data_IF_075911182946
#
_entry.id   IF_075911182946
#
_cell.length_a   1.000
_cell.length_b   1.000
_cell.length_c   1.000
_cell.angle_alpha   90.00
_cell.angle_beta   90.00
_cell.angle_gamma   90.00
#
_symmetry.space_group_name_H-M   'P 1'
#
loop_
_entity.id
_entity.type
_entity.pdbx_description
1 polymer ?
#
# COMPACT_ATOMS: atom_id res chain seq x y z
N UNK A 1 -51.73 -8.02 -72.60
CA UNK A 1 -51.49 -8.18 -71.41
C UNK A 1 -51.68 -9.43 -70.81
N UNK A 2 -50.82 -10.11 -71.50
CA UNK A 2 -50.96 -12.06 -70.22
C UNK A 2 -49.24 -11.99 -70.18
N UNK A 3 -48.25 -11.15 -70.31
CA UNK A 3 -46.93 -11.48 -70.45
C UNK A 3 -46.12 -10.72 -69.64
N UNK A 4 -46.89 -10.17 -68.87
CA UNK A 4 -46.61 -9.45 -67.69
C UNK A 4 -46.14 -9.72 -66.62
N UNK A 5 -47.56 -10.49 -66.15
CA UNK A 5 -48.20 -11.27 -64.89
C UNK A 5 -47.09 -12.39 -64.50
N UNK A 6 -46.70 -13.12 -65.28
CA UNK A 6 -45.94 -14.10 -65.38
C UNK A 6 -44.43 -13.96 -64.86
N UNK A 7 -43.94 -13.04 -65.28
CA UNK A 7 -42.43 -12.47 -65.05
C UNK A 7 -42.59 -12.26 -63.14
N UNK A 8 -43.48 -11.41 -63.30
CA UNK A 8 -43.75 -10.66 -61.99
C UNK A 8 -43.78 -12.02 -60.63
N UNK A 9 -44.13 -13.15 -61.11
CA UNK A 9 -44.78 -14.18 -59.85
C UNK A 9 -43.34 -14.94 -60.12
N UNK A 10 -42.13 -15.01 -61.46
CA UNK A 10 -41.13 -15.81 -61.26
C UNK A 10 -40.27 -15.09 -60.36
N UNK A 11 -39.98 -13.74 -60.85
CA UNK A 11 -39.06 -12.85 -59.80
C UNK A 11 -39.51 -12.68 -58.52
N UNK A 12 -41.24 -12.49 -57.70
CA UNK A 12 -40.88 -12.76 -56.83
C UNK A 12 -41.32 -14.12 -56.23
N UNK A 13 -41.16 -15.50 -56.63
CA UNK A 13 -41.04 -16.64 -56.20
C UNK A 13 -39.45 -17.04 -56.16
N UNK A 14 -38.15 -16.52 -56.88
CA UNK A 14 -37.21 -16.36 -57.43
C UNK A 14 -36.74 -15.70 -55.70
N UNK A 15 -37.23 -14.55 -55.64
CA UNK A 15 -37.19 -13.69 -54.52
C UNK A 15 -37.17 -14.25 -53.18
N UNK A 16 -38.43 -15.27 -52.88
CA UNK A 16 -38.73 -15.92 -51.67
C UNK A 16 -37.76 -17.07 -51.64
N UNK A 17 -36.91 -17.81 -52.58
CA UNK A 17 -36.39 -18.74 -53.10
C UNK A 17 -34.86 -18.16 -51.98
N UNK A 18 -34.95 -17.13 -52.45
CA UNK A 18 -33.46 -16.45 -52.32
C UNK A 18 -33.69 -15.94 -50.95
N UNK A 19 -34.17 -15.58 -50.30
CA UNK A 19 -34.82 -15.35 -48.90
C UNK A 19 -34.53 -16.70 -47.71
N UNK A 20 -35.17 -17.75 -48.50
CA UNK A 20 -35.13 -18.79 -47.97
C UNK A 20 -33.73 -19.77 -47.63
N UNK A 21 -33.50 -19.45 -49.06
CA UNK A 21 -31.74 -19.63 -49.11
C UNK A 21 -31.12 -19.27 -48.31
N UNK A 22 -31.04 -18.03 -47.94
CA UNK A 22 -30.18 -16.51 -47.14
C UNK A 22 -30.79 -16.76 -45.72
N UNK A 23 -32.06 -17.25 -45.39
CA UNK A 23 -32.22 -18.43 -44.61
C UNK A 23 -31.45 -19.30 -43.79
N UNK A 24 -31.26 -20.19 -44.41
CA UNK A 24 -30.39 -21.07 -44.82
C UNK A 24 -28.72 -20.89 -44.80
N UNK A 25 -28.26 -20.01 -44.57
CA UNK A 25 -27.01 -19.61 -44.23
C UNK A 25 -26.63 -20.93 -42.79
N UNK A 26 -25.70 -22.22 -43.21
CA UNK A 26 -25.06 -22.88 -42.08
C UNK A 26 -25.03 -22.21 -40.60
N UNK A 27 -25.77 -22.84 -39.88
CA UNK A 27 -25.74 -22.23 -38.36
C UNK A 27 -24.76 -23.38 -38.16
N UNK A 28 -23.70 -23.07 -38.40
CA UNK A 28 -22.63 -23.71 -37.63
C UNK A 28 -23.26 -24.19 -35.94
N UNK A 29 -23.54 -25.51 -35.83
CA UNK A 29 -23.58 -25.35 -34.85
C UNK A 29 -22.35 -25.63 -33.98
N UNK A 30 -22.71 -24.56 -33.55
CA UNK A 30 -21.99 -23.99 -32.14
C UNK A 30 -21.60 -25.42 -31.52
N UNK A 31 -20.51 -26.13 -31.70
CA UNK A 31 -20.55 -26.95 -30.84
C UNK A 31 -19.52 -26.97 -30.00
N UNK A 32 -20.33 -26.36 -28.65
CA UNK A 32 -19.88 -26.15 -27.79
C UNK A 32 -18.86 -27.11 -27.31
N UNK A 33 -17.95 -26.80 -27.41
CA UNK A 33 -16.91 -27.03 -27.02
C UNK A 33 -16.81 -27.99 -25.31
N UNK A 34 -16.80 -28.92 -25.12
CA UNK A 34 -17.38 -29.95 -23.80
C UNK A 34 -16.10 -29.78 -22.87
N UNK A 35 -16.39 -29.49 -21.42
CA UNK A 35 -15.80 -29.75 -20.57
C UNK A 35 -15.40 -31.34 -20.33
N UNK A 36 -14.23 -31.58 -19.74
CA UNK A 36 -14.15 -33.08 -19.70
C UNK A 36 -14.52 -33.42 -18.02
N UNK A 37 -14.73 -34.76 -17.92
CA UNK A 37 -15.83 -35.37 -16.66
C UNK A 37 -15.27 -35.11 -15.49
N UNK A 38 -13.81 -34.85 -15.51
CA UNK A 38 -12.81 -35.50 -14.30
C UNK A 38 -12.55 -33.65 -13.85
N UNK A 39 -12.06 -32.95 -14.94
CA UNK A 39 -12.10 -31.58 -14.43
C UNK A 39 -13.61 -30.49 -14.03
N UNK A 40 -14.64 -30.95 -14.35
CA UNK A 40 -15.74 -30.91 -13.94
C UNK A 40 -15.80 -31.19 -12.44
N UNK A 41 -15.69 -32.66 -12.35
CA UNK A 41 -15.77 -32.79 -10.57
C UNK A 41 -14.69 -32.43 -9.89
N UNK A 42 -13.72 -31.67 -10.68
CA UNK A 42 -12.44 -31.35 -9.24
C UNK A 42 -12.83 -29.75 -9.09
N UNK A 43 -13.48 -29.13 -10.07
CA UNK A 43 -14.19 -27.76 -10.00
C UNK A 43 -15.05 -27.85 -8.84
N UNK A 44 -16.24 -28.74 -8.90
CA UNK A 44 -17.32 -28.67 -7.92
C UNK A 44 -16.81 -29.15 -6.46
N UNK A 45 -15.94 -30.28 -6.37
CA UNK A 45 -15.32 -30.35 -5.16
C UNK A 45 -14.84 -29.15 -5.05
N UNK A 46 -13.48 -28.78 -5.48
CA UNK A 46 -13.13 -27.60 -4.91
C UNK A 46 -13.75 -26.90 -4.40
N UNK A 47 -15.06 -26.18 -5.43
CA UNK A 47 -16.17 -24.90 -4.33
C UNK A 47 -16.60 -25.63 -3.42
N UNK A 48 -16.91 -26.87 -2.96
CA UNK A 48 -17.46 -27.45 -2.52
C UNK A 48 -16.58 -27.35 -1.09
N UNK A 49 -15.54 -27.44 -0.98
CA UNK A 49 -14.46 -27.53 0.04
C UNK A 49 -14.60 -25.80 0.78
N UNK A 50 -14.48 -24.82 -0.36
CA UNK A 50 -14.51 -23.85 0.10
C UNK A 50 -15.90 -22.91 0.41
N UNK A 51 -16.99 -23.58 -0.49
CA UNK A 51 -18.47 -22.86 -0.22
C UNK A 51 -19.54 -23.50 0.60
N UNK A 52 -19.00 -25.23 0.78
CA UNK A 52 -19.65 -26.08 1.93
C UNK A 52 -20.29 -26.97 1.01
N UNK A 53 -20.07 -28.01 1.35
CA UNK A 53 -21.09 -29.19 1.10
C UNK A 53 -22.44 -28.87 0.64
N UNK A 54 -23.45 -28.16 1.25
CA UNK A 54 -24.59 -27.66 0.68
C UNK A 54 -24.79 -26.88 -0.58
N UNK A 55 -23.44 -26.32 -1.64
CA UNK A 55 -23.21 -25.97 -2.14
C UNK A 55 -23.76 -27.60 -3.31
N UNK A 56 -24.50 -27.25 -4.11
CA UNK A 56 -24.82 -28.58 -5.11
C UNK A 56 -25.22 -27.56 -6.32
N UNK A 57 -23.49 -27.08 -7.26
CA UNK A 57 -23.64 -26.44 -8.11
C UNK A 57 -23.97 -27.38 -9.00
N UNK A 58 -24.00 -28.96 -9.29
CA UNK A 58 -23.97 -29.55 -10.36
C UNK A 58 -25.42 -29.51 -11.68
N UNK A 59 -26.49 -29.12 -10.68
CA UNK A 59 -27.55 -29.46 -10.94
C UNK A 59 -28.12 -27.95 -11.50
N UNK A 60 -27.74 -26.33 -11.04
CA UNK A 60 -27.34 -25.32 -11.42
C UNK A 60 -26.56 -24.93 -12.63
N UNK A 61 -25.31 -25.41 -12.55
CA UNK A 61 -24.46 -24.74 -13.73
C UNK A 61 -23.52 -26.31 -14.06
N UNK A 62 -24.79 -26.87 -15.26
CA UNK A 62 -24.09 -28.17 -16.16
C UNK A 62 -23.54 -27.90 -16.85
N UNK A 63 -23.03 -26.71 -17.10
CA UNK A 63 -22.21 -26.31 -18.19
C UNK A 63 -21.30 -24.86 -17.41
N UNK A 64 -20.43 -25.39 -16.58
CA UNK A 64 -19.58 -23.93 -15.67
C UNK A 64 -18.59 -22.81 -16.42
N UNK A 65 -18.20 -23.57 -17.74
CA UNK A 65 -17.61 -22.70 -18.87
C UNK A 65 -18.34 -22.11 -20.25
N UNK A 66 -19.41 -22.69 -20.40
CA UNK A 66 -20.03 -22.24 -21.01
C UNK A 66 -21.36 -21.13 -21.17
N UNK A 67 -22.90 -21.75 -21.27
CA UNK A 67 -24.02 -21.18 -21.15
C UNK A 67 -24.48 -20.85 -19.37
N UNK A 68 -23.80 -21.80 -18.57
CA UNK A 68 -24.34 -21.40 -17.06
C UNK A 68 -22.95 -21.13 -16.36
N UNK A 69 -21.98 -20.55 -16.58
CA UNK A 69 -20.97 -19.64 -15.79
C UNK A 69 -21.26 -19.71 -14.24
N UNK A 70 -20.18 -19.81 -13.49
CA UNK A 70 -20.07 -19.70 -12.11
C UNK A 70 -19.17 -18.62 -12.18
N UNK A 71 -20.06 -17.54 -11.29
CA UNK A 71 -19.02 -16.29 -10.90
C UNK A 71 -18.07 -16.43 -10.01
N UNK A 72 -16.99 -15.81 -10.22
CA UNK A 72 -15.41 -16.27 -9.92
C UNK A 72 -14.45 -17.47 -10.09
N UNK A 73 -15.24 -18.28 -11.71
CA UNK A 73 -14.76 -19.14 -12.01
C UNK A 73 -14.42 -18.29 -13.66
N UNK A 74 -13.37 -18.82 -14.19
CA UNK A 74 -13.16 -18.36 -15.49
C UNK A 74 -12.56 -19.41 -16.21
N UNK A 75 -13.01 -20.03 -17.12
CA UNK A 75 -11.85 -21.17 -18.04
C UNK A 75 -11.12 -20.56 -19.58
N UNK A 76 -10.33 -20.97 -20.17
CA UNK A 76 -10.27 -20.72 -21.40
C UNK A 76 -10.46 -22.69 -22.04
N UNK A 77 -10.04 -22.59 -23.19
CA UNK A 77 -9.79 -23.43 -24.20
C UNK A 77 -8.71 -23.96 -24.82
N UNK A 78 -8.37 -25.37 -24.05
CA UNK A 78 -7.02 -26.31 -24.42
C UNK A 78 -7.73 -27.84 -25.56
N UNK A 79 -6.86 -27.95 -26.40
CA UNK A 79 -7.53 -28.72 -27.60
C UNK A 79 -8.44 -28.80 -27.68
N UNK A 80 -9.60 -27.67 -27.66
CA UNK A 80 -11.05 -28.22 -27.78
C UNK A 80 -11.74 -28.21 -26.55
N UNK A 81 -11.06 -28.14 -25.80
CA UNK A 81 -11.90 -28.44 -24.46
C UNK A 81 -11.94 -27.46 -23.10
N UNK A 82 -12.80 -27.18 -22.42
CA UNK A 82 -12.99 -26.19 -21.37
C UNK A 82 -12.02 -26.60 -20.32
N UNK A 83 -11.02 -25.97 -20.02
CA UNK A 83 -10.64 -25.62 -18.62
C UNK A 83 -10.85 -24.79 -17.68
N UNK A 84 -10.75 -24.62 -16.31
CA UNK A 84 -10.43 -24.03 -15.75
C UNK A 84 -9.47 -23.29 -15.04
N UNK A 85 -9.42 -21.71 -15.70
CA UNK A 85 -7.79 -21.19 -15.71
C UNK A 85 -7.97 -19.86 -14.56
N UNK A 86 -8.78 -19.63 -13.76
CA UNK A 86 -9.37 -18.85 -12.65
C UNK A 86 -9.90 -19.41 -11.71
N UNK A 87 -9.89 -19.51 -10.26
CA UNK A 87 -10.56 -19.71 -9.53
C UNK A 87 -10.50 -18.57 -8.29
N UNK A 88 -11.30 -17.87 -7.88
CA UNK A 88 -11.83 -16.64 -7.11
C UNK A 88 -13.07 -16.87 -5.83
N UNK A 89 -12.68 -17.12 -4.85
CA UNK A 89 -13.53 -17.52 -3.97
C UNK A 89 -13.85 -16.52 -2.78
N UNK A 90 -14.91 -15.77 -2.84
CA UNK A 90 -15.05 -15.11 -1.19
C UNK A 90 -15.77 -13.50 -1.43
N UNK A 91 -16.38 -12.71 -0.40
CA UNK A 91 -17.25 -11.68 -1.01
C UNK A 91 -16.40 -10.61 -1.53
N UNK A 92 -15.87 -10.38 -2.77
CA UNK A 92 -15.82 -9.66 -3.73
C UNK A 92 -16.71 -8.02 -3.97
N UNK A 93 -17.65 -9.47 -4.71
CA UNK A 93 -18.85 -8.32 -5.33
C UNK A 93 -20.34 -8.95 -4.81
N UNK A 94 -21.38 -8.49 -5.08
CA UNK A 94 -22.48 -9.18 -4.52
C UNK A 94 -23.04 -10.65 -5.43
N UNK A 95 -22.54 -11.13 -6.04
CA UNK A 95 -22.97 -12.31 -6.14
C UNK A 95 -21.52 -13.67 -6.23
N UNK A 96 -20.59 -12.84 -5.36
CA UNK A 96 -19.36 -13.83 -5.18
C UNK A 96 -19.51 -15.29 -4.43
N UNK A 97 -18.76 -16.26 -5.12
CA UNK A 97 -18.78 -17.45 -4.03
C UNK A 97 -18.69 -17.10 -2.47
N UNK A 98 -19.85 -17.47 -1.62
CA UNK A 98 -19.26 -16.86 -0.44
C UNK A 98 -18.67 -18.36 0.07
N UNK A 99 -18.11 -17.83 1.39
CA UNK A 99 -17.10 -19.08 1.87
C UNK A 99 -18.04 -19.70 3.42
N UNK A 100 -17.52 -21.35 3.36
CA UNK A 100 -18.27 -21.41 4.52
C UNK A 100 -17.74 -21.39 6.12
N UNK A 101 -18.26 -22.04 6.75
CA UNK A 101 -17.48 -21.75 8.17
C UNK A 101 -16.91 -23.47 8.19
N UNK A 102 -17.22 -23.63 7.51
CA UNK A 102 -16.01 -25.45 7.30
C UNK A 102 -15.21 -25.44 6.18
N UNK A 103 -14.41 -24.58 5.97
CA UNK A 103 -13.69 -24.35 5.02
C UNK A 103 -12.67 -25.88 4.87
N UNK A 104 -12.28 -26.71 3.73
CA UNK A 104 -11.42 -27.27 3.74
C UNK A 104 -10.47 -27.52 2.04
N UNK A 105 -9.06 -27.37 2.30
CA UNK A 105 -8.31 -27.63 0.75
C UNK A 105 -8.35 -28.79 0.12
N UNK A 106 -9.35 -29.44 -0.67
CA UNK A 106 -9.59 -30.94 -1.01
C UNK A 106 -8.94 -31.10 -1.65
N UNK A 107 -8.24 -32.47 -1.88
CA UNK A 107 -7.33 -32.78 -2.84
C UNK A 107 -7.23 -32.70 -4.19
N UNK A 108 -8.85 -32.11 -4.71
CA UNK A 108 -9.23 -32.14 -5.95
C UNK A 108 -9.23 -30.77 -6.62
N UNK A 109 -8.63 -29.72 -5.55
CA UNK A 109 -8.20 -28.42 -6.26
C UNK A 109 -6.67 -28.49 -7.00
N UNK A 110 -5.71 -29.59 -6.90
CA UNK A 110 -4.64 -29.92 -7.40
C UNK A 110 -4.64 -30.80 -8.26
N UNK A 111 -6.38 -30.96 -8.66
CA UNK A 111 -6.55 -31.99 -10.58
C UNK A 111 -6.72 -30.51 -11.32
N UNK A 112 -6.95 -29.73 -11.27
CA UNK A 112 -7.05 -28.54 -12.07
C UNK A 112 -5.56 -28.21 -12.79
N UNK A 113 -5.06 -28.94 -13.69
CA UNK A 113 -3.79 -28.60 -14.13
C UNK A 113 -3.61 -27.34 -15.10
N UNK A 114 -4.77 -26.67 -15.58
CA UNK A 114 -4.64 -25.27 -16.14
C UNK A 114 -4.93 -24.10 -15.13
N UNK A 115 -5.01 -24.20 -14.45
CA UNK A 115 -5.25 -23.14 -13.26
C UNK A 115 -4.31 -22.44 -13.27
N UNK A 116 -4.64 -20.77 -13.58
CA UNK A 116 -3.21 -20.06 -13.81
C UNK A 116 -3.72 -19.06 -12.76
N UNK A 117 -5.20 -18.68 -11.81
CA UNK A 117 -5.26 -17.86 -10.60
C UNK A 117 -5.98 -18.24 -9.77
N UNK A 118 -5.19 -18.78 -8.34
CA UNK A 118 -6.45 -19.23 -7.62
C UNK A 118 -6.05 -18.11 -6.35
N UNK A 119 -7.47 -17.04 -6.10
CA UNK A 119 -7.63 -16.63 -4.75
C UNK A 119 -8.84 -17.11 -4.28
N UNK A 120 -8.54 -16.31 -2.74
CA UNK A 120 -9.05 -16.73 -1.79
C UNK A 120 -9.47 -14.69 -0.82
N UNK A 121 -10.67 -14.05 -0.58
CA UNK A 121 -10.85 -12.99 -0.21
C UNK A 121 -11.43 -13.43 0.95
N UNK A 122 -11.22 -13.36 2.41
CA UNK A 122 -11.83 -13.29 3.43
C UNK A 122 -12.82 -14.37 4.00
N UNK A 123 -12.20 -15.35 3.22
CA UNK A 123 -12.99 -16.66 3.82
C UNK A 123 -12.25 -17.21 5.11
N UNK A 124 -11.11 -17.43 5.63
CA UNK A 124 -10.31 -17.90 6.65
C UNK A 124 -10.13 -16.76 7.83
N UNK A 125 -11.94 -16.98 8.30
CA UNK A 125 -11.98 -15.37 9.13
C UNK A 125 -11.87 -15.98 10.64
N UNK A 126 -11.94 -16.85 11.63
CA UNK A 126 -11.63 -17.49 12.48
C UNK A 126 -9.95 -17.91 13.23
N UNK A 127 -9.00 -17.47 13.57
CA UNK A 127 -8.22 -18.28 14.11
C UNK A 127 -8.24 -19.00 14.94
N UNK A 128 -9.27 -18.36 15.81
CA UNK A 128 -9.04 -19.07 17.58
C UNK A 128 -10.13 -20.33 17.49
N UNK A 129 -10.94 -20.43 16.48
CA UNK A 129 -12.08 -21.24 16.63
C UNK A 129 -11.44 -22.78 15.58
N UNK A 130 -11.10 -22.02 13.90
CA UNK A 130 -11.11 -22.76 12.94
C UNK A 130 -9.70 -22.13 12.40
N UNK A 131 -8.92 -22.05 12.80
CA UNK A 131 -7.68 -22.16 12.23
C UNK A 131 -7.03 -23.16 11.03
N UNK A 132 -6.81 -22.66 10.20
CA UNK A 132 -6.20 -23.26 8.63
C UNK A 132 -5.19 -23.38 8.29
N UNK A 133 -4.43 -24.24 8.16
CA UNK A 133 -2.92 -24.41 7.70
C UNK A 133 -3.21 -24.04 6.01
N UNK A 134 -2.33 -23.36 5.17
CA UNK A 134 -2.35 -24.32 3.71
C UNK A 134 -1.41 -25.13 4.11
N UNK A 135 -1.71 -26.15 3.17
CA UNK A 135 -1.45 -27.47 2.69
C UNK A 135 0.11 -27.69 2.22
N UNK A 136 1.24 -28.31 3.02
CA UNK A 136 2.53 -28.63 2.54
C UNK A 136 2.53 -29.51 1.19
N UNK A 137 1.33 -30.01 1.30
CA UNK A 137 1.83 -31.05 -0.34
C UNK A 137 1.10 -30.54 -1.53
N UNK A 138 1.33 -31.41 -3.29
CA UNK A 138 0.45 -31.43 -4.17
C UNK A 138 0.74 -30.25 -4.66
N UNK A 139 0.99 -29.26 -4.32
CA UNK A 139 1.34 -27.56 -4.71
C UNK A 139 2.69 -28.29 -6.31
N UNK A 140 3.31 -29.07 -6.10
CA UNK A 140 4.14 -29.01 -7.37
C UNK A 140 3.13 -29.61 -8.53
N UNK A 141 1.78 -30.22 -8.55
CA UNK A 141 0.75 -30.52 -9.23
C UNK A 141 0.51 -29.18 -10.32
N UNK A 142 0.62 -27.87 -9.62
CA UNK A 142 -0.01 -26.73 -9.95
C UNK A 142 1.63 -25.67 -10.60
N UNK A 143 2.66 -26.08 -10.37
CA UNK A 143 3.77 -25.64 -10.35
C UNK A 143 4.04 -24.95 -11.75
N UNK A 144 3.72 -25.88 -12.95
CA UNK A 144 3.89 -25.76 -14.05
C UNK A 144 2.69 -24.85 -14.50
N UNK A 145 1.49 -24.14 -13.97
CA UNK A 145 0.61 -23.31 -14.74
C UNK A 145 0.10 -22.41 -13.61
N UNK A 146 0.04 -22.07 -12.41
CA UNK A 146 0.08 -20.95 -11.43
C UNK A 146 0.86 -20.07 -11.71
N UNK A 147 0.06 -18.53 -12.51
CA UNK A 147 0.39 -17.41 -12.61
C UNK A 147 0.33 -16.33 -11.69
N UNK A 148 -0.59 -16.80 -10.64
CA UNK A 148 -1.05 -15.37 -9.40
C UNK A 148 -1.52 -16.46 -8.59
N UNK A 149 -1.23 -16.27 -7.54
CA UNK A 149 -1.74 -17.43 -5.99
C UNK A 149 -2.01 -16.04 -5.09
N UNK A 150 -3.44 -16.05 -4.48
CA UNK A 150 -3.85 -14.83 -3.79
C UNK A 150 -4.75 -15.06 -2.28
N UNK A 151 -4.37 -14.87 -1.39
CA UNK A 151 -4.54 -14.62 -0.05
C UNK A 151 -4.71 -13.50 0.33
N UNK A 152 -6.27 -12.73 0.63
CA UNK A 152 -6.69 -11.39 1.04
C UNK A 152 -7.40 -11.34 2.08
N UNK A 153 -7.05 -10.57 3.24
CA UNK A 153 -7.77 -10.70 4.30
C UNK A 153 -8.42 -11.71 5.11
N UNK A 154 -7.33 -12.83 5.48
CA UNK A 154 -7.70 -14.46 5.81
C UNK A 154 -6.88 -14.70 7.34
N UNK A 155 -7.23 -13.76 7.87
CA UNK A 155 -7.24 -13.71 9.74
C UNK A 155 -6.96 -15.32 9.82
N UNK A 156 -8.05 -16.06 9.97
CA UNK A 156 -7.76 -17.55 9.96
C UNK A 156 -6.68 -18.48 9.61
N UNK A 157 -6.14 -18.53 8.15
CA UNK A 157 -5.27 -18.51 7.81
C UNK A 157 -3.64 -18.63 8.61
N UNK A 158 -3.32 -19.52 8.86
CA UNK A 158 -2.46 -19.38 10.03
C UNK A 158 -1.24 -20.34 9.08
N UNK A 159 -0.10 -21.26 10.31
CA UNK A 159 0.99 -21.98 9.86
C UNK A 159 2.24 -20.92 9.35
N UNK A 160 3.17 -22.09 8.59
CA UNK A 160 4.22 -21.50 7.44
C UNK A 160 3.69 -21.33 6.13
N UNK A 161 4.45 -20.40 5.12
CA UNK A 161 3.87 -20.39 3.66
C UNK A 161 5.17 -21.77 3.44
N UNK A 162 4.43 -22.86 3.19
CA UNK A 162 4.70 -23.94 2.11
C UNK A 162 6.09 -23.55 1.70
N UNK A 163 7.10 -24.58 1.82
CA UNK A 163 8.35 -24.35 0.84
C UNK A 163 8.45 -24.63 -1.04
N UNK A 164 7.54 -25.68 -0.87
CA UNK A 164 6.86 -26.14 -2.76
C UNK A 164 7.07 -24.97 -3.28
N UNK A 165 6.46 -23.15 -2.30
CA UNK A 165 6.03 -22.03 -3.25
C UNK A 165 6.97 -21.77 -4.17
N UNK A 166 7.86 -21.83 -3.81
CA UNK A 166 9.33 -21.82 -4.72
C UNK A 166 9.31 -22.66 -5.59
N UNK A 167 8.37 -23.66 -5.81
CA UNK A 167 8.80 -24.79 -7.55
C UNK A 167 7.76 -23.77 -8.79
N UNK A 168 7.00 -22.59 -8.61
CA UNK A 168 6.37 -22.11 -9.27
C UNK A 168 6.60 -21.54 -10.51
N UNK A 169 7.09 -22.39 -11.66
CA UNK A 169 7.94 -21.54 -12.67
C UNK A 169 6.97 -20.91 -13.86
N UNK A 170 5.69 -20.31 -13.34
CA UNK A 170 5.28 -19.49 -14.07
C UNK A 170 4.64 -17.95 -13.36
N UNK A 171 5.02 -18.48 -11.88
CA UNK A 171 4.32 -17.04 -10.96
C UNK A 171 4.91 -15.86 -11.06
N UNK A 172 3.68 -15.22 -11.09
CA UNK A 172 4.17 -13.41 -11.37
C UNK A 172 3.75 -12.60 -10.20
N UNK A 173 2.32 -12.99 -9.47
CA UNK A 173 1.90 -12.64 -8.22
C UNK A 173 2.04 -13.26 -7.06
N UNK A 174 2.55 -13.40 -6.36
CA UNK A 174 1.90 -13.88 -4.98
C UNK A 174 1.45 -13.21 -3.65
N UNK A 175 0.84 -13.50 -3.28
CA UNK A 175 -0.19 -12.12 -2.37
C UNK A 175 -0.59 -13.07 -1.40
N UNK A 176 -0.01 -13.00 -0.33
CA UNK A 176 -0.63 -13.80 1.67
C UNK A 176 -0.43 -12.14 2.05
N UNK A 177 -1.33 -11.36 2.07
CA UNK A 177 -2.08 -9.95 2.88
C UNK A 177 -2.81 -10.39 3.78
N UNK A 178 -2.72 -10.00 5.14
CA UNK A 178 -3.52 -9.83 6.38
C UNK A 178 -4.14 -10.78 7.09
N UNK A 179 -3.30 -12.12 7.07
CA UNK A 179 -3.47 -13.11 7.01
C UNK A 179 -3.14 -13.25 9.04
N UNK A 180 -2.92 -14.46 9.04
CA UNK A 180 -2.69 -15.08 10.32
C UNK A 180 -0.96 -16.18 10.54
N UNK A 181 -0.16 -16.22 9.29
CA UNK A 181 0.58 -16.32 8.47
C UNK A 181 1.76 -15.90 9.51
N UNK A 182 2.89 -16.94 10.09
CA UNK A 182 3.89 -16.98 10.92
C UNK A 182 5.35 -17.84 10.48
N UNK A 183 6.69 -17.72 11.55
CA UNK A 183 7.47 -18.67 10.78
C UNK A 183 8.61 -17.33 10.43
N UNK A 184 9.27 -18.11 9.58
CA UNK A 184 10.37 -17.31 8.53
C UNK A 184 9.93 -17.20 7.32
N UNK A 185 10.47 -16.13 6.75
CA UNK A 185 10.19 -16.09 5.44
C UNK A 185 10.81 -17.36 4.25
N UNK A 186 10.52 -17.54 3.33
CA UNK A 186 11.30 -19.11 2.64
C UNK A 186 11.75 -18.61 1.59
N UNK A 187 13.07 -19.45 1.89
CA UNK A 187 14.44 -18.91 1.32
C UNK A 187 14.13 -19.44 -0.42
N UNK A 188 13.11 -20.68 -0.74
CA UNK A 188 12.86 -21.06 -1.71
C UNK A 188 12.04 -19.61 -2.93
N UNK A 189 11.52 -19.08 -2.09
CA UNK A 189 10.71 -18.04 -3.13
C UNK A 189 11.79 -17.50 -3.76
N UNK A 190 12.58 -17.06 -3.29
CA UNK A 190 14.01 -16.41 -4.18
C UNK A 190 13.65 -17.16 -5.88
N UNK A 191 13.49 -18.23 -6.03
CA UNK A 191 13.64 -18.92 -7.07
C UNK A 191 12.51 -18.56 -8.12
N UNK A 192 11.77 -18.12 -7.79
CA UNK A 192 10.31 -17.34 -8.78
C UNK A 192 11.21 -16.08 -9.51
N UNK A 193 11.65 -16.59 -10.52
CA UNK A 193 12.18 -15.57 -11.33
C UNK A 193 11.25 -14.76 -12.46
N UNK A 194 10.14 -14.81 -12.57
CA UNK A 194 9.27 -14.37 -13.07
C UNK A 194 8.68 -13.87 -12.01
N UNK A 195 8.60 -13.61 -10.88
CA UNK A 195 8.05 -13.28 -9.94
C UNK A 195 8.08 -11.39 -9.89
N UNK A 196 6.49 -10.64 -10.28
CA UNK A 196 6.58 -9.34 -10.83
C UNK A 196 6.14 -8.78 -9.46
N UNK A 197 5.12 -9.38 -8.15
CA UNK A 197 4.76 -9.12 -7.55
C UNK A 197 4.94 -9.75 -5.79
N UNK A 198 4.98 -9.61 -5.31
CA UNK A 198 5.53 -10.16 -3.91
C UNK A 198 5.03 -9.56 -2.58
N UNK A 199 3.64 -9.68 -1.89
CA UNK A 199 3.34 -8.81 -0.87
C UNK A 199 2.47 -10.08 0.15
N UNK A 200 3.50 -9.64 1.21
CA UNK A 200 2.88 -10.26 2.38
C UNK A 200 3.12 -9.90 3.15
N UNK A 201 2.51 -8.48 3.65
CA UNK A 201 2.29 -7.51 4.02
C UNK A 201 0.64 -8.41 5.27
N UNK A 202 1.17 -7.65 6.72
CA UNK A 202 0.09 -8.13 7.86
C UNK A 202 0.22 -9.25 8.24
N UNK A 203 1.16 -9.96 8.44
CA UNK A 203 1.39 -11.33 8.80
C UNK A 203 2.09 -11.74 10.18
N UNK A 204 2.82 -12.45 10.92
CA UNK A 204 3.64 -12.44 11.55
C UNK A 204 5.06 -13.50 11.59
N UNK A 205 5.23 -12.91 10.27
CA UNK A 205 6.70 -13.37 9.94
C UNK A 205 7.46 -12.91 10.68
N UNK A 206 8.45 -13.71 11.15
CA UNK A 206 10.01 -13.33 12.09
C UNK A 206 11.35 -13.44 11.56
N UNK A 207 11.82 -13.10 12.04
CA UNK A 207 13.97 -13.50 11.48
C UNK A 207 13.75 -12.58 10.40
N UNK A 208 14.99 -12.71 9.58
CA UNK A 208 15.74 -11.88 8.49
C UNK A 208 15.00 -12.24 7.30
N UNK A 209 14.58 -10.68 6.24
CA UNK A 209 14.94 -11.15 5.01
C UNK A 209 15.77 -11.71 4.05
N UNK A 210 15.15 -12.98 3.60
CA UNK A 210 16.17 -13.77 2.90
C UNK A 210 16.99 -13.31 2.01
N UNK A 211 18.00 -13.69 2.06
CA UNK A 211 18.83 -13.12 0.70
C UNK A 211 19.03 -13.28 -0.44
N UNK A 212 18.34 -14.89 -0.84
CA UNK A 212 17.71 -15.34 -1.47
C UNK A 212 16.71 -14.29 -3.02
N UNK A 213 16.16 -13.38 -1.95
CA UNK A 213 14.95 -12.48 -2.47
C UNK A 213 16.03 -11.66 -2.83
N UNK A 214 17.27 -11.52 -3.39
CA UNK A 214 17.49 -10.59 -4.75
C UNK A 214 18.12 -11.51 -5.86
N UNK A 215 17.22 -12.62 -5.91
CA UNK A 215 17.33 -12.92 -6.96
C UNK A 215 15.50 -13.12 -7.82
N UNK A 216 14.97 -12.59 -7.37
CA UNK A 216 13.80 -11.61 -8.20
C UNK A 216 13.83 -10.84 -9.02
N UNK A 217 14.64 -10.91 -10.25
CA UNK A 217 15.39 -9.74 -11.09
C UNK A 217 14.34 -9.36 -11.71
N UNK A 218 13.02 -9.92 -12.06
CA UNK A 218 11.59 -9.39 -11.93
C UNK A 218 10.76 -8.68 -11.66
N UNK A 219 11.45 -8.36 -10.27
CA UNK A 219 10.14 -8.07 -9.33
C UNK A 219 10.20 -6.39 -9.37
N UNK A 220 8.41 -6.05 -9.50
CA UNK A 220 8.16 -4.95 -9.55
C UNK A 220 7.59 -4.44 -8.08
N UNK A 221 7.03 -5.12 -7.33
CA UNK A 221 6.43 -4.92 -6.13
C UNK A 221 7.17 -5.39 -4.51
N UNK A 222 7.60 -5.17 -3.89
CA UNK A 222 7.66 -5.62 -2.82
C UNK A 222 7.20 -5.51 -1.63
N UNK A 223 6.35 -5.94 -0.94
CA UNK A 223 5.41 -5.51 0.53
C UNK A 223 5.74 -6.44 1.60
N UNK A 224 6.51 -5.98 2.47
CA UNK A 224 6.59 -6.59 3.94
C UNK A 224 6.30 -6.36 4.98
N UNK A 225 5.38 -5.20 4.82
CA UNK A 225 5.24 -4.18 5.73
C UNK A 225 4.34 -4.78 6.39
N UNK A 226 3.81 -4.19 8.01
CA UNK A 226 3.29 -4.95 9.28
C UNK A 226 3.85 -6.09 9.57
N UNK A 227 4.81 -6.53 9.70
CA UNK A 227 5.01 -7.89 10.08
C UNK A 227 6.61 -7.93 11.53
N UNK A 228 6.85 -8.69 11.76
CA UNK A 228 8.06 -9.21 13.04
C UNK A 228 9.22 -8.85 12.22
N UNK A 229 9.61 -9.22 11.15
CA UNK A 229 11.02 -9.49 10.81
C UNK A 229 11.85 -8.36 11.14
N UNK A 230 13.21 -9.16 11.00
CA UNK A 230 14.15 -8.64 11.98
C UNK A 230 15.50 -8.80 11.46
N UNK A 231 16.84 -8.49 12.23
CA UNK A 231 18.23 -7.77 11.97
C UNK A 231 18.19 -7.39 10.24
N UNK A 232 19.31 -7.35 9.53
CA UNK A 232 19.72 -6.23 8.62
C UNK A 232 19.18 -6.53 7.16
N UNK A 233 18.62 -5.38 6.73
CA UNK A 233 18.41 -5.17 5.17
C UNK A 233 19.54 -6.01 3.98
N UNK A 234 19.43 -7.20 3.74
CA UNK A 234 20.52 -7.39 2.74
C UNK A 234 20.69 -6.79 1.84
N UNK A 235 22.21 -6.71 1.27
CA UNK A 235 22.70 -6.28 0.20
C UNK A 235 21.93 -6.67 -0.98
N UNK A 236 21.43 -7.69 -1.01
CA UNK A 236 21.41 -8.36 -2.28
C UNK A 236 19.81 -7.98 -2.77
N UNK A 237 19.92 -6.97 -1.98
CA UNK A 237 18.20 -6.35 -2.47
C UNK A 237 18.29 -5.32 -3.35
N UNK A 238 19.49 -4.99 -3.37
CA UNK A 238 20.04 -4.25 -4.88
C UNK A 238 20.34 -4.46 -5.76
N UNK A 239 19.98 -5.99 -6.03
CA UNK A 239 19.95 -6.12 -7.07
C UNK A 239 18.43 -6.51 -7.94
N UNK A 240 17.36 -5.84 -7.41
CA UNK A 240 15.96 -6.10 -8.04
C UNK A 240 16.18 -4.55 -8.68
N UNK A 241 16.83 -4.60 -9.45
CA UNK A 241 16.67 -3.09 -10.49
C UNK A 241 15.68 -2.81 -11.23
N UNK A 242 14.76 -3.61 -11.23
CA UNK A 242 13.03 -3.24 -11.44
C UNK A 242 11.93 -2.89 -11.12
N UNK A 243 12.45 -2.96 -9.26
CA UNK A 243 12.12 -2.69 -8.72
C UNK A 243 10.92 -1.21 -8.39
N UNK A 244 10.05 -1.15 -8.22
CA UNK A 244 9.03 0.07 -8.29
C UNK A 244 8.44 0.23 -7.20
N UNK A 245 8.23 -0.39 -6.23
CA UNK A 245 7.70 0.01 -4.72
C UNK A 245 8.68 -1.29 -3.88
N UNK A 246 9.42 -0.62 -2.70
CA UNK A 246 9.81 -1.30 -1.47
C UNK A 246 8.55 -0.84 -0.53
N UNK A 247 8.20 -1.67 0.51
CA UNK A 247 7.35 -1.34 1.64
C UNK A 247 7.70 -1.96 2.65
N UNK A 248 8.95 -1.58 3.61
CA UNK A 248 9.16 -3.02 4.68
C UNK A 248 8.70 -2.46 6.03
N UNK A 249 7.64 -1.30 5.77
CA UNK A 249 7.18 -0.49 6.83
C UNK A 249 6.98 -1.11 8.56
N UNK A 250 7.06 -1.04 9.53
CA UNK A 250 6.21 -1.39 11.05
C UNK A 250 6.90 -2.96 10.94
N UNK A 251 8.39 -3.08 10.91
CA UNK A 251 8.28 -4.02 11.61
C UNK A 251 9.85 -3.82 12.68
N UNK A 252 11.09 -4.73 12.52
CA UNK A 252 11.97 -4.88 13.62
C UNK A 252 13.32 -4.83 13.23
N UNK A 253 13.99 -4.46 11.75
CA UNK A 253 14.88 -4.15 10.93
C UNK A 253 15.05 -3.30 10.94
N UNK A 254 16.75 -3.48 11.32
CA UNK A 254 17.70 -2.76 12.36
C UNK A 254 19.42 -2.29 10.83
N UNK A 255 20.27 -1.91 12.44
CA UNK A 255 21.39 -1.62 11.62
C UNK A 255 21.35 -0.67 10.27
N UNK A 256 22.59 -0.88 9.66
CA UNK A 256 22.65 0.76 8.83
C UNK A 256 22.07 0.18 7.15
N UNK A 257 21.51 1.00 6.49
CA UNK A 257 21.23 0.74 5.39
C UNK A 257 22.09 0.91 4.05
N UNK A 258 21.88 -0.87 3.55
CA UNK A 258 23.35 -1.11 2.64
C UNK A 258 23.03 0.33 1.93
N UNK A 259 24.42 -0.05 1.44
CA UNK A 259 24.91 1.06 -0.04
C UNK A 259 24.27 0.17 -1.34
N UNK A 260 24.36 -0.32 -1.62
CA UNK A 260 23.46 -1.35 -2.81
C UNK A 260 22.01 -0.91 -3.24
N UNK A 261 21.53 -0.63 -2.02
CA UNK A 261 20.02 0.21 -2.05
C UNK A 261 19.59 1.00 -2.81
N UNK A 262 20.68 1.91 -3.19
CA UNK A 262 21.15 3.04 -4.51
C UNK A 262 21.32 2.69 -6.00
N UNK A 263 21.33 1.19 -5.64
CA UNK A 263 21.21 0.38 -7.18
C UNK A 263 19.43 0.92 -7.85
N UNK A 264 18.88 0.26 -6.81
CA UNK A 264 17.01 0.23 -7.52
C UNK A 264 16.71 2.08 -8.06
N UNK A 265 17.26 1.77 -9.57
CA UNK A 265 17.34 3.30 -9.97
C UNK A 265 15.76 3.49 -10.68
N UNK A 266 15.29 2.65 -10.26
CA UNK A 266 13.82 2.31 -10.74
C UNK A 266 12.53 2.71 -9.64
N UNK A 267 13.08 2.63 -8.69
CA UNK A 267 12.25 2.46 -6.99
C UNK A 267 11.47 4.02 -7.29
N UNK A 268 10.25 3.93 -7.33
CA UNK A 268 9.22 5.24 -6.72
C UNK A 268 9.40 5.99 -4.89
N UNK A 269 8.97 4.34 -4.23
CA UNK A 269 8.40 4.37 -3.31
C UNK A 269 9.11 3.53 -2.39
N UNK A 270 9.53 4.50 -2.02
CA UNK A 270 10.49 3.16 -0.51
C UNK A 270 9.91 3.78 0.80
N UNK A 271 9.64 3.08 1.65
CA UNK A 271 9.08 3.15 2.87
C UNK A 271 9.50 1.94 4.12
N UNK A 272 10.12 2.78 4.94
CA UNK A 272 10.95 1.68 5.69
C UNK A 272 10.26 2.60 7.61
N UNK A 273 9.42 3.20 7.52
CA UNK A 273 9.04 3.65 8.93
C UNK A 273 9.02 2.50 10.08
N UNK A 274 8.76 3.34 11.14
CA UNK A 274 8.51 2.13 12.26
C UNK A 274 9.62 0.78 11.90
N UNK A 275 11.14 0.85 12.16
CA UNK A 275 11.75 0.15 12.14
C UNK A 275 13.11 0.51 13.18
N UNK A 276 13.96 -0.06 13.31
CA UNK A 276 15.03 0.07 14.20
C UNK A 276 16.46 0.39 13.25
N UNK A 277 16.32 1.08 12.08
CA UNK A 277 17.63 1.56 11.29
C UNK A 277 18.03 2.69 11.33
N UNK A 278 19.30 2.49 11.71
CA UNK A 278 20.60 3.57 12.17
C UNK A 278 21.57 3.73 11.50
N UNK A 279 22.70 4.63 11.52
CA UNK A 279 24.40 4.65 11.30
C UNK A 279 23.82 6.21 9.91
N UNK A 280 22.96 7.05 9.90
CA UNK A 280 22.52 8.07 8.92
C UNK A 280 22.18 8.37 7.70
N UNK A 281 21.89 9.13 6.99
CA UNK A 281 21.69 9.12 5.65
C UNK A 281 22.99 9.12 4.85
N UNK A 282 22.89 8.26 3.95
CA UNK A 282 24.41 7.80 3.41
C UNK A 282 24.23 8.79 1.83
N UNK A 283 25.77 9.00 1.36
CA UNK A 283 25.75 9.55 -0.23
C UNK A 283 24.88 8.76 -0.83
N UNK A 284 24.92 7.93 -0.82
CA UNK A 284 24.48 6.02 -2.20
C UNK A 284 23.01 7.10 -2.23
N UNK A 285 22.07 7.19 -1.00
CA UNK A 285 20.91 7.53 -1.22
C UNK A 285 20.74 8.94 -2.47
N UNK A 286 21.18 9.66 -2.82
CA UNK A 286 21.67 10.41 -4.03
C UNK A 286 21.17 9.92 -5.77
N UNK A 287 21.57 8.84 -5.65
CA UNK A 287 21.58 7.81 -6.87
C UNK A 287 20.10 7.94 -7.19
N UNK A 288 19.49 7.38 -6.04
CA UNK A 288 17.77 7.26 -6.18
C UNK A 288 16.71 8.31 -6.66
N UNK A 289 17.54 8.50 -7.82
CA UNK A 289 16.63 10.41 -8.90
C UNK A 289 15.33 10.03 -9.21
N UNK A 290 14.94 8.38 -9.22
CA UNK A 290 13.67 8.06 -9.51
C UNK A 290 12.69 8.33 -8.36
N UNK A 291 12.98 8.69 -7.10
CA UNK A 291 12.29 8.40 -6.19
C UNK A 291 11.47 9.88 -5.92
N UNK A 292 10.01 8.89 -5.66
CA UNK A 292 9.13 10.31 -5.61
C UNK A 292 8.11 9.97 -3.89
N UNK A 293 8.60 8.93 -3.49
CA UNK A 293 7.94 8.91 -1.96
C UNK A 293 9.54 8.10 -0.89
N UNK A 294 9.94 8.81 0.04
CA UNK A 294 11.11 8.58 0.82
C UNK A 294 10.27 8.73 2.27
N UNK A 295 9.95 7.54 2.82
CA UNK A 295 9.54 7.41 4.05
C UNK A 295 10.61 6.34 5.20
N UNK A 296 11.24 7.47 5.59
CA UNK A 296 12.26 6.95 6.80
C UNK A 296 11.91 7.32 8.19
N UNK A 297 10.48 7.70 8.76
CA UNK A 297 10.44 8.05 9.98
C UNK A 297 9.82 7.12 10.93
N UNK A 298 10.56 7.49 12.41
CA UNK A 298 10.23 6.71 13.45
C UNK A 298 11.32 5.86 13.01
N UNK A 299 12.83 5.49 13.47
CA UNK A 299 13.93 4.94 13.04
C UNK A 299 15.00 6.02 13.75
N UNK A 300 15.48 5.19 14.70
CA UNK A 300 17.21 5.68 14.94
C UNK A 300 17.82 6.42 13.98
N UNK A 301 17.87 7.11 12.87
CA UNK A 301 18.67 7.08 11.90
C UNK A 301 19.81 7.49 12.55
N UNK A 302 19.42 8.96 12.68
CA UNK A 302 20.53 9.89 13.29
C UNK A 302 21.18 10.82 12.13
N UNK A 303 22.46 11.21 12.59
CA UNK A 303 23.34 11.65 11.34
C UNK A 303 22.83 13.21 11.03
N UNK A 304 23.31 13.82 9.81
CA UNK A 304 23.25 15.18 9.44
C UNK A 304 22.28 15.01 7.97
N UNK A 305 20.96 16.66 7.72
CA UNK A 305 20.59 16.04 6.31
C UNK A 305 21.78 16.35 5.58
N UNK A 306 22.93 17.75 5.70
CA UNK A 306 23.71 18.63 5.02
C UNK A 306 24.86 17.38 4.52
N UNK A 307 24.80 15.93 4.29
CA UNK A 307 25.66 14.95 3.60
C UNK A 307 24.73 15.09 2.57
N UNK A 308 23.81 15.08 2.04
CA UNK A 308 22.73 15.18 0.92
C UNK A 308 22.52 16.51 -0.40
N UNK A 309 22.92 15.82 -1.68
CA UNK A 309 22.55 16.86 -2.31
C UNK A 309 21.21 16.60 -2.39
N UNK A 310 20.40 17.30 -2.27
CA UNK A 310 18.70 16.81 -2.49
C UNK A 310 18.11 17.64 -3.76
N UNK A 311 19.08 17.95 -4.02
CA UNK A 311 18.73 18.72 -5.73
C UNK A 311 18.37 17.16 -6.22
N UNK A 312 19.33 16.67 -6.44
CA UNK A 312 19.64 15.14 -7.31
C UNK A 312 17.97 14.11 -7.15
N UNK A 313 17.46 14.44 -5.23
CA UNK A 313 16.05 13.64 -5.84
C UNK A 313 14.89 14.03 -6.00
N UNK A 314 14.90 15.23 -7.04
CA UNK A 314 14.46 15.91 -7.93
C UNK A 314 12.57 15.53 -7.90
N UNK A 315 12.43 14.37 -7.98
CA UNK A 315 11.18 13.64 -7.79
C UNK A 315 10.51 13.28 -6.84
N UNK A 316 11.42 13.87 -5.78
CA UNK A 316 10.82 13.98 -4.28
C UNK A 316 9.31 14.62 -3.91
N UNK A 317 7.79 13.56 -3.94
CA UNK A 317 6.82 14.19 -3.18
C UNK A 317 6.34 14.57 -1.82
N UNK A 318 6.67 12.92 -1.39
CA UNK A 318 6.94 12.96 -0.13
C UNK A 318 7.92 12.73 0.30
N UNK A 319 8.69 13.72 1.35
CA UNK A 319 9.83 13.35 2.22
C UNK A 319 9.06 12.96 3.69
N UNK A 320 9.36 12.17 4.48
CA UNK A 320 9.28 12.41 5.46
C UNK A 320 10.37 11.20 6.53
N UNK A 321 10.97 12.29 7.02
CA UNK A 321 12.40 11.72 8.37
C UNK A 321 11.84 12.47 9.61
N UNK A 322 10.64 12.36 9.98
CA UNK A 322 10.17 12.76 11.41
C UNK A 322 9.97 11.59 12.41
N UNK A 323 10.68 11.91 13.42
CA UNK A 323 11.14 11.13 14.55
C UNK A 323 12.72 10.54 14.46
N UNK A 324 13.74 10.92 13.87
CA UNK A 324 14.66 9.93 12.97
C UNK A 324 15.96 10.57 13.60
N UNK A 325 15.71 11.67 15.02
CA UNK A 325 17.12 11.51 15.24
C UNK A 325 17.96 12.32 14.92
N UNK A 326 17.73 13.37 13.87
CA UNK A 326 18.56 13.74 12.90
C UNK A 326 19.23 15.43 13.33
N UNK A 327 20.63 15.86 13.20
CA UNK A 327 20.62 16.88 13.67
C UNK A 327 21.42 17.25 12.70
N UNK A 328 21.88 18.89 13.52
CA UNK A 328 22.64 19.63 12.62
C UNK A 328 20.85 20.85 11.84
N UNK A 329 21.72 21.38 10.96
CA UNK A 329 20.65 22.34 10.35
C UNK A 329 19.85 21.64 8.59
N UNK A 330 18.96 22.30 8.72
CA UNK A 330 17.91 22.02 7.61
C UNK A 330 18.86 22.93 6.02
N UNK A 331 19.29 21.68 5.42
CA UNK A 331 20.02 22.36 4.05
C UNK A 331 19.00 23.25 3.20
N UNK A 332 20.08 24.34 2.62
CA UNK A 332 19.18 25.06 1.69
C UNK A 332 18.61 24.13 0.46
N UNK A 333 19.67 23.26 0.21
CA UNK A 333 18.89 22.44 -1.23
C UNK A 333 17.82 21.20 -0.83
N UNK A 334 17.17 21.04 0.06
CA UNK A 334 15.61 20.88 0.42
C UNK A 334 14.58 22.08 -0.87
N UNK A 335 15.10 23.50 -0.66
CA UNK A 335 14.20 24.16 -1.46
C UNK A 335 14.39 24.32 -3.15
N UNK A 336 15.25 23.41 -3.86
CA UNK A 336 15.11 22.58 -4.93
C UNK A 336 14.47 21.40 -5.29
N UNK A 337 13.67 20.87 -4.28
CA UNK A 337 12.61 19.72 -4.52
C UNK A 337 11.43 20.36 -5.08
N UNK A 338 11.19 21.07 -6.41
CA UNK A 338 10.27 22.03 -6.79
C UNK A 338 8.42 21.00 -6.73
N UNK A 339 8.62 19.22 -7.10
CA UNK A 339 7.86 18.70 -6.65
C UNK A 339 7.10 18.03 -5.43
N UNK A 340 7.87 18.77 -4.43
CA UNK A 340 7.55 18.46 -3.29
C UNK A 340 6.51 18.57 -2.50
N UNK A 341 5.56 17.80 -1.94
CA UNK A 341 3.87 17.99 -1.51
C UNK A 341 3.81 18.28 0.03
N UNK A 342 4.91 16.91 0.66
CA UNK A 342 4.74 16.70 1.94
C UNK A 342 6.41 16.49 2.31
N UNK A 343 6.90 17.64 3.43
CA UNK A 343 8.16 17.28 4.43
C UNK A 343 8.01 17.17 5.53
N UNK A 344 8.11 16.21 6.34
CA UNK A 344 8.09 15.85 7.40
C UNK A 344 9.38 15.71 8.16
N UNK A 345 9.62 16.63 8.77
CA UNK A 345 10.85 16.62 9.92
C UNK A 345 10.64 16.59 11.34
N UNK A 346 9.52 16.83 11.84
CA UNK A 346 8.86 16.87 13.17
C UNK A 346 9.88 15.75 13.91
N UNK A 347 10.10 16.21 15.52
CA UNK A 347 10.78 15.20 16.17
C UNK A 347 11.94 14.78 16.39
N UNK A 348 12.98 15.79 16.14
CA UNK A 348 14.39 15.87 15.51
C UNK A 348 14.65 16.31 16.81
N UNK A 349 16.50 16.59 16.20
CA UNK A 349 17.12 17.42 17.17
C UNK A 349 17.54 18.39 15.78
N UNK A 350 17.09 18.63 15.42
CA UNK A 350 17.53 19.78 14.29
C UNK A 350 17.35 21.38 14.79
N UNK A 351 18.43 22.29 14.42
CA UNK A 351 19.01 23.42 15.10
C UNK A 351 19.26 24.39 13.75
N UNK A 352 19.86 25.89 14.19
CA UNK A 352 19.71 27.04 13.06
C UNK A 352 18.23 27.39 13.16
N UNK A 353 18.24 28.24 11.90
CA UNK A 353 17.49 28.98 11.05
C UNK A 353 16.73 27.86 9.83
N UNK A 354 15.48 28.07 10.01
CA UNK A 354 14.63 27.92 9.06
C UNK A 354 15.16 28.57 7.47
N UNK A 355 15.07 27.48 6.38
CA UNK A 355 15.43 28.34 4.92
C UNK A 355 14.24 29.17 4.75
N UNK A 356 14.46 30.09 4.30
CA UNK A 356 13.41 30.93 4.48
C UNK A 356 13.33 30.72 2.59
N UNK A 357 13.47 30.29 1.69
CA UNK A 357 12.95 29.67 0.10
C UNK A 357 12.26 28.06 0.49
N UNK A 358 12.58 27.26 1.86
CA UNK A 358 11.39 26.35 2.05
C UNK A 358 10.29 26.66 1.50
N UNK A 359 9.74 28.11 1.85
CA UNK A 359 8.46 28.50 1.87
C UNK A 359 7.61 28.58 0.14
N UNK A 360 8.84 29.49 -0.11
CA UNK A 360 8.14 29.50 -2.25
C UNK A 360 8.47 28.40 -2.50
N UNK A 361 8.25 27.12 -1.85
CA UNK A 361 8.56 25.98 -2.79
C UNK A 361 6.98 25.57 -3.02
N UNK A 362 6.91 25.60 -4.43
CA UNK A 362 5.27 25.94 -5.18
C UNK A 362 4.44 24.77 -5.14
N UNK A 363 5.10 23.42 -5.08
CA UNK A 363 3.67 22.10 -4.66
C UNK A 363 3.74 21.80 -2.55
N UNK A 364 4.66 22.70 -2.18
CA UNK A 364 4.36 21.99 -0.89
C UNK A 364 2.89 22.42 -0.62
N UNK A 365 1.89 21.90 0.65
CA UNK A 365 1.32 21.13 1.40
C UNK A 365 1.05 20.98 2.50
N UNK A 366 2.11 20.63 3.13
CA UNK A 366 2.31 20.11 4.08
C UNK A 366 3.74 19.94 4.40
N UNK A 367 4.14 21.50 5.78
CA UNK A 367 5.43 21.15 6.22
C UNK A 367 5.29 21.01 7.75
N UNK A 368 6.24 19.72 8.20
CA UNK A 368 5.90 19.71 9.91
C UNK A 368 7.54 19.87 10.37
N UNK A 369 7.74 20.69 11.31
CA UNK A 369 9.42 20.95 12.00
C UNK A 369 9.18 20.87 13.11
N UNK A 370 7.95 20.51 13.84
CA UNK A 370 7.47 20.69 15.28
C UNK A 370 8.63 19.94 15.80
N UNK A 371 8.72 19.99 17.43
CA UNK A 371 9.74 19.21 17.87
C UNK A 371 10.99 18.91 17.90
N UNK A 372 11.32 20.35 17.33
CA UNK A 372 12.94 20.25 16.98
C UNK A 372 13.35 21.48 18.23
N UNK A 373 14.66 21.85 17.74
CA UNK A 373 15.29 22.87 18.43
C UNK A 373 15.56 24.22 17.40
N UNK A 374 15.02 24.33 17.10
CA UNK A 374 14.82 25.09 15.25
C UNK A 374 15.21 26.77 15.88
N UNK A 375 15.76 28.03 15.39
CA UNK A 375 16.01 29.11 16.01
C UNK A 375 15.41 30.12 15.15
N UNK A 376 15.42 31.37 15.92
CA UNK A 376 14.92 32.33 14.86
C UNK A 376 13.51 32.99 14.45
N UNK A 377 13.35 33.92 13.84
CA UNK A 377 11.84 34.87 13.57
C UNK A 377 11.55 34.13 12.19
N UNK A 378 10.28 33.87 12.43
CA UNK A 378 9.46 33.18 11.33
C UNK A 378 8.64 34.65 10.68
N UNK A 379 9.40 34.74 9.62
CA UNK A 379 8.49 36.54 8.79
C UNK A 379 8.02 36.00 7.22
N UNK A 380 7.28 34.72 7.72
CA UNK A 380 6.57 34.65 6.54
C UNK A 380 5.27 35.40 5.66
N UNK A 381 4.46 35.27 4.72
CA UNK A 381 3.00 35.89 4.74
C UNK A 381 1.99 35.50 5.03
N UNK A 382 1.54 36.36 4.95
CA UNK A 382 -0.31 35.79 5.71
C UNK A 382 -0.68 34.82 4.52
N UNK A 383 -0.72 35.34 3.43
CA UNK A 383 -0.81 34.33 2.11
C UNK A 383 -0.55 32.46 2.15
N UNK A 384 1.20 32.43 2.92
CA UNK A 384 1.09 31.20 3.66
C UNK A 384 0.99 30.64 4.42
N UNK A 385 1.06 31.45 5.84
CA UNK A 385 0.07 30.91 7.10
C UNK A 385 -1.43 30.43 6.97
N UNK A 386 -2.25 31.30 5.73
CA UNK A 386 -3.67 30.79 5.48
C UNK A 386 -3.47 29.98 4.67
N UNK A 387 -2.84 29.64 3.45
CA UNK A 387 -2.56 28.23 2.44
C UNK A 387 -2.52 26.93 3.50
N UNK A 388 -1.45 27.30 4.53
CA UNK A 388 -0.83 26.11 5.01
C UNK A 388 -1.77 25.36 6.46
N UNK A 389 -2.48 26.55 6.82
CA UNK A 389 -2.99 26.47 8.05
C UNK A 389 -2.42 25.81 9.17
N UNK A 390 -3.42 24.56 9.43
CA UNK A 390 -2.84 23.09 10.83
C UNK A 390 -1.56 22.25 9.97
N UNK A 391 -1.65 22.80 8.27
CA UNK A 391 -0.61 21.73 7.96
C UNK A 391 1.18 22.24 7.69
N UNK A 392 0.59 23.49 8.31
CA UNK A 392 2.45 24.05 8.73
C UNK A 392 2.61 24.12 10.18
N UNK A 393 3.54 22.61 10.72
CA UNK A 393 3.92 22.63 11.65
C UNK A 393 5.49 22.84 12.37
N UNK A 394 5.46 24.20 13.00
CA UNK A 394 6.34 24.85 13.75
C UNK A 394 6.46 24.65 15.50
N UNK A 395 5.47 24.37 16.54
CA UNK A 395 5.32 24.51 17.43
C UNK A 395 6.51 23.38 18.42
N UNK A 396 6.74 23.76 19.47
CA UNK A 396 7.58 22.42 20.26
C UNK A 396 9.09 23.27 19.38
N UNK A 397 9.22 24.27 19.18
CA UNK A 397 10.93 24.71 19.03
C UNK A 397 10.91 25.67 19.91
N UNK A 398 12.02 25.76 20.99
CA UNK A 398 11.91 26.79 22.03
C UNK A 398 12.20 28.34 21.49
N UNK A 399 13.69 28.51 20.79
CA UNK A 399 13.42 29.48 20.65
C UNK A 399 13.03 29.84 18.82
N UNK A 400 12.02 29.32 18.52
CA UNK A 400 11.52 29.72 17.19
C UNK A 400 10.64 30.36 17.92
N UNK A 401 10.40 32.00 17.12
CA UNK A 401 9.17 32.71 17.36
C UNK A 401 8.68 33.41 16.08
N UNK A 402 7.55 33.95 16.18
CA UNK A 402 6.86 34.50 15.08
C UNK A 402 6.86 36.32 15.62
N UNK A 403 6.74 37.28 14.24
CA UNK A 403 6.26 38.58 14.62
C UNK A 403 5.20 39.37 14.95
N UNK A 404 4.68 40.06 16.16
CA UNK A 404 3.86 40.52 15.76
C UNK A 404 3.09 41.68 15.56
N UNK A 405 2.99 41.83 13.94
CA UNK A 405 3.06 42.78 13.07
C UNK A 405 0.75 42.97 13.48
N UNK A 406 0.53 43.76 12.40
CA UNK A 406 -1.36 43.79 12.48
C UNK A 406 -1.60 42.84 11.72
N UNK A 407 -1.45 41.26 11.82
CA UNK A 407 -1.90 40.19 11.60
C UNK A 407 -2.60 39.42 12.52
N UNK A 408 -3.51 39.24 11.39
CA UNK A 408 -5.08 38.73 12.03
C UNK A 408 -4.48 37.21 12.52
N UNK A 409 -5.13 37.00 14.23
CA UNK A 409 -5.00 35.67 14.77
C UNK A 409 -5.18 34.40 13.75
N UNK A 410 -5.67 34.66 12.81
CA UNK A 410 -6.09 32.97 11.62
C UNK A 410 -4.49 33.29 10.60
N UNK A 411 -3.68 34.13 10.96
CA UNK A 411 -2.61 34.10 9.57
C UNK A 411 -1.22 33.83 10.61
N UNK A 412 -1.28 33.68 11.63
CA UNK A 412 0.01 32.96 12.43
C UNK A 412 0.04 31.24 12.72
N UNK A 413 1.53 31.09 12.46
CA UNK A 413 1.68 29.82 12.71
C UNK A 413 1.12 28.99 13.88
N UNK A 414 0.67 28.35 13.61
CA UNK A 414 0.00 27.49 14.87
C UNK A 414 0.58 27.16 16.04
N UNK A 415 0.59 27.40 17.16
CA UNK A 415 1.10 26.58 18.63
C UNK A 415 2.53 27.53 18.79
N UNK A 416 3.46 28.24 17.82
CA UNK A 416 4.40 29.17 18.00
C UNK A 416 4.09 30.50 19.15
N UNK A 417 5.47 30.55 19.52
CA UNK A 417 5.08 32.07 20.64
C UNK A 417 5.57 33.50 19.94
N UNK A 418 4.87 34.22 20.05
CA UNK A 418 5.48 35.68 19.23
C UNK A 418 6.75 35.63 20.09
N UNK A 419 7.60 36.84 19.31
CA UNK A 419 8.57 37.30 19.50
C UNK A 419 8.59 38.32 20.61
N UNK A 420 9.74 38.06 21.65
CA UNK A 420 9.48 39.35 22.40
C UNK A 420 9.75 40.58 22.25
N UNK A 421 9.26 41.63 21.99
CA UNK A 421 9.33 42.69 22.33
C UNK A 421 10.29 42.97 23.06
N UNK A 422 11.48 43.64 23.44
CA UNK A 422 11.88 44.51 24.33
C UNK A 422 11.21 45.40 24.84
N UNK A 423 10.30 46.01 26.04
CA UNK A 423 9.93 46.49 26.13
C UNK A 423 10.71 48.25 26.50
N UNK A 424 10.39 49.14 25.25
CA UNK A 424 10.83 50.49 24.82
C UNK A 424 10.62 50.85 26.38
N UNK A 425 10.79 51.30 27.05
CA UNK A 425 11.36 51.89 28.23
C UNK A 425 11.10 53.62 28.03
N UNK A 426 9.41 53.45 28.17
CA UNK A 426 9.08 54.79 28.18
C UNK A 426 8.95 55.31 29.48
N UNK A 427 10.16 56.70 29.54
CA UNK A 427 9.95 57.38 30.81
C UNK A 427 8.38 58.05 30.65
N UNK A 428 7.42 57.79 32.03
CA UNK A 428 6.45 59.23 32.03
C UNK A 428 6.65 58.83 34.17
N UNK A 429 6.09 60.84 34.48
CA UNK A 429 7.00 60.94 35.92
C UNK A 429 6.10 60.82 36.58
N UNK A 430 6.41 60.11 37.74
CA UNK A 430 6.14 60.97 39.47
C UNK A 430 4.92 60.95 39.78
N UNK A 431 3.49 59.82 39.85
CA UNK A 431 2.29 60.09 40.86
C UNK A 431 2.63 59.41 41.70
N UNK A 432 3.40 59.77 43.26
CA UNK A 432 3.13 58.77 44.62
C UNK A 432 1.65 58.56 44.84
N UNK A 433 1.43 57.37 45.40
CA UNK A 433 0.51 57.11 46.04
C UNK A 433 1.15 55.65 46.50
N UNK A 434 1.46 55.22 47.84
CA UNK A 434 1.79 54.40 48.22
C UNK A 434 0.92 53.88 49.70
N UNK A 435 -0.14 52.78 49.75
CA UNK A 435 -0.30 52.22 50.77
C UNK A 435 -0.44 50.84 50.44
N UNK A 436 -0.16 50.11 51.58
CA UNK A 436 0.31 49.17 51.63
C UNK A 436 -0.91 47.94 52.06
N UNK A 437 -0.67 46.80 51.74
CA UNK A 437 -2.06 45.93 52.90
C UNK A 437 -2.21 44.69 51.45
N UNK A 438 -1.48 43.50 52.04
CA UNK A 438 -1.63 42.22 52.07
C UNK A 438 -2.18 41.24 51.08
N UNK A 439 -1.43 40.31 50.40
CA UNK A 439 -2.30 39.50 49.98
C UNK A 439 -3.67 38.64 49.77
N UNK A 440 -4.32 38.68 48.95
CA UNK A 440 -5.65 37.32 48.51
C UNK A 440 -5.65 37.60 47.08
N UNK A 441 -5.32 36.31 46.57
CA UNK A 441 -6.30 35.44 45.79
C UNK A 441 -6.47 34.33 45.58
N UNK A 442 -8.18 33.65 45.75
CA UNK A 442 -8.56 32.83 45.91
C UNK A 442 -8.28 32.22 44.49
N UNK A 443 -8.54 30.51 44.66
CA UNK A 443 -8.66 29.65 43.66
C UNK A 443 -10.21 30.12 43.06
N UNK A 444 -10.28 29.58 41.85
CA UNK A 444 -11.18 28.94 41.38
C UNK A 444 -10.83 27.98 39.91
N UNK A 445 -10.91 26.85 40.28
CA UNK A 445 -11.24 26.05 39.47
C UNK A 445 -11.91 25.58 38.28
N UNK A 446 -11.16 25.07 36.94
CA UNK A 446 -11.96 23.65 36.79
C UNK A 446 -11.39 23.08 35.48
N UNK A 447 -11.00 21.84 36.05
CA UNK A 447 -10.50 20.87 35.23
C UNK A 447 -11.56 20.19 35.26
N UNK A 448 -12.09 19.20 34.38
CA UNK A 448 -12.63 18.34 34.55
C UNK A 448 -12.46 16.99 34.10
N UNK A 449 -11.77 16.13 35.12
CA UNK A 449 -11.33 14.84 34.99
C UNK A 449 -12.19 14.13 35.21
N UNK A 450 -12.26 12.89 34.04
CA UNK A 450 -13.21 11.94 33.76
C UNK A 450 -12.66 10.74 33.56
N UNK A 451 -12.34 10.26 34.44
CA UNK A 451 -11.15 8.84 34.66
C UNK A 451 -12.54 7.77 34.87
N UNK A 452 -11.71 6.38 34.36
CA UNK A 452 -12.10 5.28 33.95
C UNK A 452 -12.32 4.10 32.72
N UNK A 453 -12.14 2.71 33.15
CA UNK A 453 -10.83 1.67 33.29
C UNK A 453 -10.66 1.15 32.18
N UNK A 454 -9.04 0.69 32.61
CA UNK A 454 -9.00 -0.75 31.12
C UNK A 454 -8.91 -1.45 30.72
N UNK A 455 -8.27 -1.79 29.38
CA UNK A 455 -8.62 -2.58 28.64
C UNK A 455 -9.47 -3.11 27.90
N UNK A 456 -9.16 -3.61 26.45
CA UNK A 456 -9.85 -4.19 24.68
C UNK A 456 -10.22 -2.91 23.84
N UNK A 457 -9.36 -3.34 23.15
CA UNK A 457 -9.93 -3.07 21.06
C UNK A 457 -10.27 -1.67 20.67
N UNK A 458 -9.79 -1.15 19.87
CA UNK A 458 -9.66 -0.97 18.36
C UNK A 458 -9.18 -0.88 16.99
N UNK A 459 -9.39 -0.87 16.00
CA UNK A 459 -8.56 -0.20 14.72
C UNK A 459 -9.51 0.72 14.36
N UNK A 460 -8.91 2.10 14.68
CA UNK A 460 -9.70 2.87 13.78
C UNK A 460 -8.85 4.32 13.07
N UNK A 461 -7.70 4.11 12.67
CA UNK A 461 -6.71 5.16 12.47
C UNK A 461 -6.18 4.51 10.95
N UNK A 462 -6.39 3.43 10.18
CA UNK A 462 -5.46 3.10 9.15
C UNK A 462 -6.61 3.58 7.63
N UNK A 463 -7.85 4.20 7.80
CA UNK A 463 -8.09 4.40 6.30
C UNK A 463 -7.73 5.78 5.55
N UNK A 464 -7.53 6.39 6.96
CA UNK A 464 -7.26 7.78 6.22
C UNK A 464 -5.91 8.15 5.37
N UNK A 465 -5.17 6.96 5.36
CA UNK A 465 -3.89 7.49 4.54
C UNK A 465 -4.17 6.68 2.91
N UNK A 466 -4.94 5.53 2.95
CA UNK A 466 -4.67 5.33 1.95
C UNK A 466 -5.91 5.44 0.78
N UNK A 467 -7.09 6.90 1.84
CA UNK A 467 -7.50 7.53 0.95
C UNK A 467 -7.01 8.63 0.26
N UNK A 468 -5.78 8.94 0.66
CA UNK A 468 -4.86 10.02 0.35
C UNK A 468 -4.25 9.76 -0.49
N UNK A 469 -3.65 8.43 -0.80
CA UNK A 469 -3.17 7.93 -1.66
C UNK A 469 -3.88 8.27 -2.97
N UNK A 470 -5.02 7.84 -3.23
CA UNK A 470 -5.71 7.75 -4.36
C UNK A 470 -6.41 8.90 -4.96
N UNK A 471 -6.67 9.82 -4.05
CA UNK A 471 -7.57 10.98 -4.11
C UNK A 471 -6.11 11.93 -4.89
N UNK A 472 -4.93 12.16 -4.70
CA UNK A 472 -3.77 12.50 -5.22
C UNK A 472 -3.29 12.79 -6.01
N UNK A 473 -3.58 11.31 -7.10
CA UNK A 473 -3.40 11.47 -8.96
C UNK A 473 -4.05 12.40 -9.79
N UNK A 474 -5.63 13.13 -9.28
CA UNK A 474 -6.20 13.76 -10.21
C UNK A 474 -5.97 15.21 -9.74
N UNK A 475 -5.00 15.85 -9.71
CA UNK A 475 -5.04 17.56 -9.41
C UNK A 475 -3.26 17.37 -9.46
N UNK A 476 -3.17 18.15 -10.96
CA UNK A 476 -1.78 17.99 -11.70
C UNK A 476 -1.39 17.42 -12.61
N UNK A 477 -2.30 16.82 -13.29
CA UNK A 477 -2.17 16.56 -15.08
C UNK A 477 -3.05 17.31 -16.17
N UNK A 478 -3.25 18.76 -15.16
CA UNK A 478 -3.82 19.72 -16.17
C UNK A 478 -2.35 21.20 -15.22
#
# INVERSE_FOLDING_TARGET
MKSFTTISNVIFAVFIFCLAAWCCGEADEDVVAPMEKTEKEALYSTVQGFVGDWWNGSALYPDPCGWTPIQGVSCDLFDGLWYVTALNIGPIHDNSLDCATNIDFRPKLFELKHLKTLSFFNCFVSPRRHPIAIPSNDWEKLAGSLESLEFRSNPGLIGQVPSSFGMFEKLQSLVLLESGLTGKLPTNIGNLINLKRLVLAGNWFTGPIPESFGGLSQLLILDLSRNTLSGPLPSTLGRLTSLLKLDLSNNQLERMLPSEISNLKNLTLLDLRNNKFSGGLTKSLQGMYSLEQLVLSNNPIGGVLMCLEWHDLHNLVILDLSNTGLKGEIPQSISKLKRLRYLGLSDNNLTGKLPTKLVILPCVSSLYLNGNNLTGELNFSEGFYGKMGRRFGAWSNPNLCYQVGLKSARHVPYGVKPCQQEEVAVLEPNSRTKLAGENLNQNSHHVASLGFPRYVIDGFWWVSLLEMLICQFLSCFL
#
